data_IF_760386836486
#
_entry.id   IF_760386836486
#
_cell.length_a   1.000
_cell.length_b   1.000
_cell.length_c   1.000
_cell.angle_alpha   90.00
_cell.angle_beta   90.00
_cell.angle_gamma   90.00
#
_symmetry.space_group_name_H-M   'P 1'
#
loop_
_entity.id
_entity.type
_entity.pdbx_description
1 polymer ?
#
# COMPACT_ATOMS: atom_id res chain seq x y z
N UNK A 1 47.97 -22.27 -5.37
CA UNK A 1 46.66 -21.30 -5.82
C UNK A 1 46.03 -21.46 -7.46
N UNK A 2 46.49 -21.65 -8.06
CA UNK A 2 45.85 -21.61 -9.35
C UNK A 2 44.68 -22.26 -9.71
N UNK A 3 44.46 -23.75 -8.95
CA UNK A 3 43.21 -24.43 -9.34
C UNK A 3 41.84 -23.72 -9.19
N UNK A 4 42.13 -23.54 -7.33
CA UNK A 4 41.18 -22.73 -6.47
C UNK A 4 40.71 -21.45 -7.45
N UNK A 5 41.29 -20.63 -7.79
CA UNK A 5 41.14 -19.42 -8.90
C UNK A 5 40.18 -19.38 -10.06
N UNK A 6 40.65 -20.64 -10.74
CA UNK A 6 40.50 -21.12 -12.35
C UNK A 6 39.08 -21.68 -12.45
N UNK A 7 38.91 -23.03 -11.41
CA UNK A 7 38.15 -23.83 -11.55
C UNK A 7 36.97 -24.14 -10.17
N UNK A 8 37.34 -23.54 -9.42
CA UNK A 8 36.57 -24.19 -8.18
C UNK A 8 35.83 -22.88 -7.44
N UNK A 9 36.49 -21.43 -7.87
CA UNK A 9 35.74 -19.94 -7.78
C UNK A 9 34.69 -20.11 -8.45
N UNK A 10 34.43 -20.21 -9.95
CA UNK A 10 33.43 -19.92 -10.93
C UNK A 10 32.95 -21.19 -10.65
N UNK A 11 32.81 -21.96 -10.16
CA UNK A 11 31.89 -23.13 -9.82
C UNK A 11 31.53 -23.01 -8.69
N UNK A 12 31.85 -22.42 -7.82
CA UNK A 12 31.43 -22.04 -6.53
C UNK A 12 30.29 -20.57 -6.96
N UNK A 13 30.89 -19.97 -7.78
CA UNK A 13 29.89 -18.67 -8.18
C UNK A 13 28.73 -19.27 -9.11
N UNK A 14 28.78 -20.28 -9.81
CA UNK A 14 27.95 -21.07 -10.91
C UNK A 14 26.88 -21.68 -9.53
N UNK A 15 27.06 -22.15 -8.22
CA UNK A 15 26.11 -22.87 -7.89
C UNK A 15 25.53 -21.98 -6.88
N UNK A 16 26.05 -21.02 -6.16
CA UNK A 16 25.74 -19.67 -5.75
C UNK A 16 24.39 -18.92 -6.38
N UNK A 17 24.61 -18.85 -7.47
CA UNK A 17 23.95 -18.11 -8.79
C UNK A 17 22.69 -19.03 -9.09
N UNK A 18 23.12 -20.54 -8.67
CA UNK A 18 21.78 -21.52 -9.07
C UNK A 18 20.99 -21.53 -7.69
N UNK A 19 21.85 -21.40 -6.45
CA UNK A 19 20.76 -21.84 -5.50
C UNK A 19 20.33 -20.61 -5.42
N UNK A 20 20.69 -19.00 -5.67
CA UNK A 20 19.50 -17.75 -5.37
C UNK A 20 18.55 -18.05 -6.26
N UNK A 21 18.80 -18.54 -7.32
CA UNK A 21 17.90 -18.68 -8.76
C UNK A 21 16.74 -19.59 -8.12
N UNK A 22 16.88 -20.76 -7.71
CA UNK A 22 15.90 -21.76 -6.70
C UNK A 22 15.43 -20.85 -5.62
N UNK A 23 15.76 -20.35 -4.33
CA UNK A 23 15.14 -19.23 -3.52
C UNK A 23 14.71 -18.23 -4.14
N UNK A 24 14.32 -17.44 -5.21
CA UNK A 24 13.68 -16.62 -6.01
C UNK A 24 12.61 -17.64 -6.38
N UNK A 25 12.73 -18.20 -7.28
CA UNK A 25 12.01 -19.19 -7.53
C UNK A 25 11.07 -19.80 -6.61
N UNK A 26 11.13 -20.40 -5.48
CA UNK A 26 10.21 -20.57 -4.44
C UNK A 26 9.69 -19.60 -4.00
N UNK A 27 10.35 -18.52 -3.22
CA UNK A 27 9.66 -17.11 -3.09
C UNK A 27 8.76 -17.01 -4.03
N UNK A 28 8.60 -16.72 -5.61
CA UNK A 28 6.98 -17.02 -6.79
C UNK A 28 6.61 -17.97 -5.89
N UNK A 29 6.53 -19.48 -5.99
CA UNK A 29 5.38 -20.23 -5.74
C UNK A 29 5.57 -19.91 -4.55
N UNK A 30 5.80 -19.56 -3.43
CA UNK A 30 5.27 -19.94 -2.33
C UNK A 30 4.22 -18.32 -2.11
N UNK A 31 5.06 -17.66 -2.52
CA UNK A 31 4.12 -16.13 -2.84
C UNK A 31 3.25 -16.13 -3.94
N UNK A 32 3.33 -17.06 -4.57
CA UNK A 32 2.19 -16.85 -6.19
C UNK A 32 1.06 -17.26 -5.40
N UNK A 33 1.00 -17.36 -4.46
CA UNK A 33 -0.80 -17.60 -3.13
C UNK A 33 -1.16 -16.11 -2.82
N UNK A 34 0.28 -15.29 -2.86
CA UNK A 34 0.13 -13.93 -2.31
C UNK A 34 -0.64 -13.51 -3.61
N UNK A 35 -1.87 -12.74 -3.35
CA UNK A 35 -3.09 -12.23 -3.91
C UNK A 35 -2.64 -10.85 -4.50
N UNK A 36 -1.50 -10.34 -3.23
CA UNK A 36 -0.90 -9.02 -3.75
C UNK A 36 0.01 -9.10 -5.00
N UNK A 37 0.44 -10.21 -5.29
CA UNK A 37 1.38 -10.08 -6.81
C UNK A 37 0.78 -10.85 -7.73
N UNK A 38 -1.10 -10.92 -7.69
CA UNK A 38 -1.79 -10.88 -9.02
C UNK A 38 -2.67 -9.64 -9.25
N UNK A 39 -3.12 -9.14 -7.81
CA UNK A 39 -3.88 -8.38 -8.38
C UNK A 39 -3.18 -6.50 -8.15
N UNK A 40 -1.93 -6.63 -7.34
CA UNK A 40 -1.14 -5.58 -7.41
C UNK A 40 -1.67 -4.80 -6.22
N UNK A 41 -2.90 -5.13 -5.05
CA UNK A 41 -3.33 -4.82 -3.81
C UNK A 41 -2.84 -5.50 -2.52
N UNK A 42 -2.51 -4.88 -1.25
CA UNK A 42 -2.60 -5.27 -0.56
C UNK A 42 -3.76 -4.68 0.72
N UNK A 43 -4.85 -5.83 0.90
CA UNK A 43 -5.64 -5.37 1.62
C UNK A 43 -6.38 -6.26 2.17
N UNK A 44 -7.06 -6.39 2.93
CA UNK A 44 -7.68 -7.67 3.81
C UNK A 44 -9.37 -7.38 3.82
N UNK A 45 -10.00 -8.29 2.08
CA UNK A 45 -11.21 -8.06 1.74
C UNK A 45 -12.17 -8.97 3.03
N UNK A 46 -12.10 -9.41 3.38
CA UNK A 46 -12.68 -10.52 4.44
C UNK A 46 -13.04 -9.24 5.66
N UNK A 47 -12.83 -8.07 5.84
CA UNK A 47 -12.84 -7.03 6.88
C UNK A 47 -13.47 -5.57 5.74
N UNK A 48 -13.85 -5.86 4.72
CA UNK A 48 -14.30 -4.62 4.16
C UNK A 48 -15.76 -4.92 4.01
N UNK A 49 -16.49 -3.21 3.98
CA UNK A 49 -17.80 -3.72 3.52
C UNK A 49 -18.61 -4.18 2.35
N UNK A 50 -19.14 -5.32 2.18
CA UNK A 50 -19.85 -5.26 1.06
C UNK A 50 -19.99 -4.62 -0.24
N UNK A 51 -20.85 -3.06 0.38
CA UNK A 51 -20.55 -1.85 -0.74
C UNK A 51 -19.63 -1.16 -1.01
N UNK A 52 -18.53 -1.31 -0.62
CA UNK A 52 -17.34 -0.47 -0.85
C UNK A 52 -16.81 -0.67 -2.06
N UNK A 53 -17.24 -0.10 -3.21
CA UNK A 53 -16.38 -0.23 -4.73
C UNK A 53 -14.96 0.00 -4.75
N UNK A 54 -14.50 -0.79 -6.05
CA UNK A 54 -13.05 -0.30 -5.89
C UNK A 54 -13.09 -0.22 -7.36
N UNK A 55 -12.83 1.38 -7.66
CA UNK A 55 -12.31 1.77 -8.82
C UNK A 55 -10.43 1.73 -9.62
N UNK A 56 -10.50 0.77 -10.86
CA UNK A 56 -9.25 0.51 -10.55
C UNK A 56 -8.61 0.17 -10.01
N UNK A 57 -8.47 -0.91 -9.23
CA UNK A 57 -8.44 -1.46 -7.86
C UNK A 57 -6.79 -1.60 -7.92
N UNK A 58 -6.28 -1.36 -8.62
CA UNK A 58 -4.44 -1.94 -9.02
C UNK A 58 -3.89 -0.77 -7.87
N UNK A 59 -2.76 -1.15 -7.33
CA UNK A 59 -2.01 -0.05 -6.35
C UNK A 59 -2.79 0.40 -5.33
N UNK A 60 -4.05 -0.35 -4.52
CA UNK A 60 -4.40 0.01 -3.16
C UNK A 60 -4.16 -0.85 -2.41
N UNK A 61 -3.21 -0.33 -1.24
CA UNK A 61 -3.13 -0.59 0.23
C UNK A 61 -4.15 -0.13 1.07
N UNK A 62 -4.65 -1.31 1.99
CA UNK A 62 -5.48 -1.10 3.43
C UNK A 62 -5.02 -1.94 4.48
N UNK A 63 -4.48 -0.93 5.46
CA UNK A 63 -3.98 -1.62 6.32
C UNK A 63 -4.82 -2.33 7.14
N UNK A 64 -4.12 -3.22 7.74
CA UNK A 64 -4.81 -4.38 8.18
C UNK A 64 -6.11 -4.22 9.58
N UNK A 65 -6.15 -3.31 10.31
CA UNK A 65 -6.76 -2.62 10.83
C UNK A 65 -7.74 -1.50 10.78
N UNK A 66 -7.40 -0.72 9.21
CA UNK A 66 -8.56 0.19 9.07
C UNK A 66 -9.93 -0.26 9.23
N UNK A 67 -10.81 1.03 9.25
CA UNK A 67 -12.10 1.05 9.25
C UNK A 67 -12.73 1.78 8.17
N UNK A 68 -13.51 1.07 7.51
CA UNK A 68 -14.03 1.60 6.30
C UNK A 68 -15.82 1.87 6.68
N UNK A 69 -16.56 2.61 6.26
CA UNK A 69 -17.89 2.39 6.12
C UNK A 69 -18.35 2.04 5.14
N UNK A 70 -19.58 2.03 5.12
CA UNK A 70 -20.57 1.51 3.92
C UNK A 70 -20.78 2.95 2.75
N UNK A 71 -20.60 2.29 1.57
CA UNK A 71 -20.84 2.89 -0.06
C UNK A 71 -19.75 4.02 0.15
N UNK A 72 -18.80 3.15 0.11
CA UNK A 72 -16.86 4.11 -0.02
C UNK A 72 -16.82 3.48 -1.57
N UNK A 73 -16.38 4.43 -1.99
CA UNK A 73 -15.78 4.52 -3.56
C UNK A 73 -14.00 4.92 -3.18
N UNK A 74 -13.13 3.63 -3.08
CA UNK A 74 -11.92 3.64 -3.31
C UNK A 74 -11.03 3.85 -4.82
N UNK A 75 -10.43 4.47 -5.38
CA UNK A 75 -9.76 4.68 -6.54
C UNK A 75 -8.23 3.99 -6.31
N UNK A 76 -7.56 3.91 -7.47
CA UNK A 76 -6.62 3.09 -7.85
C UNK A 76 -5.26 3.96 -6.80
N UNK A 77 -4.63 2.80 -6.71
CA UNK A 77 -3.07 4.08 -6.00
C UNK A 77 -3.99 4.28 -4.59
N UNK A 78 -4.84 4.55 -4.31
CA UNK A 78 -4.77 4.48 -2.62
C UNK A 78 -4.12 4.16 -1.41
N UNK A 79 -3.51 4.63 -0.90
CA UNK A 79 -3.45 4.02 0.64
C UNK A 79 -4.32 4.12 2.27
N UNK A 80 -4.15 3.60 2.62
CA UNK A 80 -5.50 3.84 3.91
C UNK A 80 -4.41 2.96 5.04
N UNK A 81 -3.14 4.01 5.78
CA UNK A 81 -1.77 3.45 6.35
C UNK A 81 -1.53 3.90 7.59
N UNK A 82 -0.96 3.12 8.08
CA UNK A 82 -0.75 2.69 9.53
C UNK A 82 0.50 4.02 9.82
N UNK A 83 0.54 4.69 10.96
CA UNK A 83 1.50 5.56 11.54
C UNK A 83 1.15 5.49 13.33
N UNK A 84 3.01 5.05 13.58
CA UNK A 84 3.08 4.67 15.24
C UNK A 84 1.94 3.82 15.57
N UNK A 85 1.30 2.92 15.08
CA UNK A 85 0.59 2.21 15.25
C UNK A 85 -1.10 2.37 14.93
N UNK A 86 -1.93 3.55 14.98
CA UNK A 86 -2.51 3.61 14.61
C UNK A 86 -3.28 3.89 12.73
N UNK A 87 -4.19 3.68 12.74
CA UNK A 87 -4.94 3.37 11.54
C UNK A 87 -6.22 4.33 11.41
N UNK A 88 -6.20 4.83 9.95
CA UNK A 88 -7.19 5.37 9.90
C UNK A 88 -8.92 4.93 10.11
N UNK A 89 -9.88 6.32 10.08
CA UNK A 89 -11.39 5.22 9.94
C UNK A 89 -12.09 6.31 9.22
N UNK A 90 -12.26 5.44 8.39
CA UNK A 90 -13.23 5.92 6.92
C UNK A 90 -15.11 5.47 7.45
N UNK A 91 -15.19 7.07 7.67
CA UNK A 91 -16.97 7.23 7.28
C UNK A 91 -17.83 6.51 6.08
N UNK A 92 -19.12 6.60 6.17
CA UNK A 92 -19.68 6.11 5.31
C UNK A 92 -19.70 7.27 3.90
N UNK A 93 -20.37 6.53 2.78
CA UNK A 93 -20.32 7.20 1.42
C UNK A 93 -18.84 8.10 1.56
N UNK A 94 -18.02 7.95 1.80
CA UNK A 94 -16.67 8.83 1.24
C UNK A 94 -16.06 7.87 0.36
N UNK A 95 -15.82 8.90 -0.61
CA UNK A 95 -15.08 9.19 -1.91
C UNK A 95 -13.53 9.32 -1.98
N UNK A 96 -12.60 8.24 -2.16
CA UNK A 96 -11.09 8.81 -1.66
C UNK A 96 -10.13 8.86 -3.49
N UNK A 97 -10.03 9.79 -3.90
CA UNK A 97 -9.53 10.00 -4.78
C UNK A 97 -7.98 9.12 -5.17
N UNK A 98 -7.93 9.28 -6.87
CA UNK A 98 -6.68 8.16 -7.10
C UNK A 98 -5.66 8.56 -6.60
N UNK A 99 -4.49 7.64 -6.06
CA UNK A 99 -3.18 7.93 -5.08
C UNK A 99 -3.33 8.96 -4.11
N UNK A 100 -4.35 8.96 -3.17
CA UNK A 100 -4.17 9.72 -2.34
C UNK A 100 -4.24 8.65 -1.14
N UNK A 101 -3.48 9.74 0.40
CA UNK A 101 -3.04 8.70 1.50
C UNK A 101 -3.53 9.21 2.45
N UNK A 102 -4.32 8.23 2.99
CA UNK A 102 -4.97 8.72 4.65
C UNK A 102 -4.22 8.07 5.86
N UNK A 103 -3.13 8.68 6.42
CA UNK A 103 -2.32 8.20 7.20
C UNK A 103 -2.66 8.23 9.31
N UNK A 104 -2.46 6.80 9.67
CA UNK A 104 -2.45 7.35 10.85
C UNK A 104 -4.09 7.44 11.42
N UNK A 105 -3.82 8.33 12.61
CA UNK A 105 -5.03 8.32 13.88
C UNK A 105 -5.75 9.27 13.02
N UNK A 106 -6.33 9.22 12.11
CA UNK A 106 -7.31 10.04 10.69
C UNK A 106 -8.77 10.15 10.77
N UNK A 107 -9.92 10.39 11.44
CA UNK A 107 -10.90 10.36 10.99
C UNK A 107 -11.36 11.02 9.60
N UNK A 108 -12.02 10.56 8.59
CA UNK A 108 -12.63 10.82 7.42
C UNK A 108 -14.07 10.54 8.12
N UNK A 109 -14.66 12.35 8.00
CA UNK A 109 -16.57 11.70 8.34
C UNK A 109 -16.89 11.35 6.91
N UNK A 110 -18.41 10.87 7.56
CA UNK A 110 -19.30 10.88 6.70
C UNK A 110 -19.79 11.66 5.18
N UNK A 111 -19.52 11.20 3.96
CA UNK A 111 -19.97 11.73 2.46
C UNK A 111 -18.70 12.92 2.23
N UNK A 112 -17.57 12.57 3.23
CA UNK A 112 -16.09 13.19 2.56
C UNK A 112 -15.77 12.76 1.44
N UNK A 113 -15.06 13.54 0.58
CA UNK A 113 -14.15 13.44 -1.00
C UNK A 113 -12.95 13.79 -0.54
N UNK A 114 -11.88 12.87 -0.82
CA UNK A 114 -10.49 12.69 -0.57
C UNK A 114 -10.23 12.92 -1.81
N UNK A 115 -8.96 14.20 -2.12
CA UNK A 115 -9.11 14.42 -3.44
C UNK A 115 -8.27 13.60 -4.15
N UNK A 116 -7.69 13.47 -4.83
CA UNK A 116 -6.63 12.92 -5.57
C UNK A 116 -5.31 13.04 -5.75
N UNK A 117 -4.26 12.32 -4.96
CA UNK A 117 -3.48 12.70 -4.47
C UNK A 117 -3.09 13.92 -3.74
N UNK A 118 -4.30 13.54 -2.86
CA UNK A 118 -3.80 14.39 -1.10
C UNK A 118 -3.50 13.70 -0.12
N UNK A 119 -2.83 13.71 0.51
CA UNK A 119 -1.92 13.01 1.95
C UNK A 119 -3.00 14.05 3.38
N UNK A 120 -4.15 12.78 3.75
CA UNK A 120 -4.39 13.50 4.63
C UNK A 120 -3.82 13.23 5.84
N UNK A 121 -3.17 13.34 7.23
CA UNK A 121 -2.81 13.71 8.40
C UNK A 121 -3.70 14.90 9.65
N UNK A 122 -5.00 14.70 9.11
CA UNK A 122 -5.81 15.41 10.28
C UNK A 122 -6.97 15.27 9.78
N UNK A 123 -7.56 15.09 10.96
CA UNK A 123 -9.48 14.32 10.72
C UNK A 123 -10.32 15.59 9.89
N UNK A 124 -10.97 14.65 9.22
CA UNK A 124 -11.78 15.38 7.73
C UNK A 124 -13.36 15.89 8.46
N UNK A 125 -14.03 16.85 8.47
CA UNK A 125 -15.50 16.91 8.67
C UNK A 125 -16.52 16.10 7.83
N UNK A 126 -17.07 15.27 7.78
CA UNK A 126 -18.37 15.32 6.90
C UNK A 126 -18.97 15.96 6.22
N UNK A 127 -19.15 15.54 5.23
CA UNK A 127 -19.45 16.04 3.78
C UNK A 127 -18.39 17.49 3.24
N UNK A 128 -17.41 17.28 3.67
CA UNK A 128 -16.74 18.88 2.96
C UNK A 128 -15.60 17.55 2.17
N UNK A 129 -14.74 18.18 1.28
CA UNK A 129 -13.76 18.00 0.49
C UNK A 129 -12.52 18.31 0.76
N UNK A 130 -11.36 17.04 1.17
CA UNK A 130 -9.82 17.50 1.63
C UNK A 130 -9.09 17.72 0.20
N UNK A 131 -8.24 18.30 0.09
CA UNK A 131 -7.49 18.46 -1.01
C UNK A 131 -5.90 18.91 -0.14
N UNK A 132 -5.14 18.61 -0.68
CA UNK A 132 -3.42 18.91 0.15
C UNK A 132 -3.20 20.23 -0.83
N UNK A 133 -2.44 20.91 0.10
CA UNK A 133 -1.79 22.55 -0.16
C UNK A 133 -0.60 21.76 0.13
N UNK A 134 0.44 21.92 -0.76
CA UNK A 134 1.84 21.97 -0.93
C UNK A 134 2.09 22.32 -0.77
N UNK A 135 3.39 23.13 0.28
CA UNK A 135 4.21 24.14 0.24
C UNK A 135 5.69 23.54 -0.18
N UNK A 136 6.42 23.68 -0.66
CA UNK A 136 8.25 23.23 -0.56
C UNK A 136 8.55 23.34 0.77
N UNK A 137 8.57 22.17 1.07
CA UNK A 137 9.54 21.94 2.17
C UNK A 137 11.48 21.32 2.04
N UNK A 138 12.00 22.31 2.17
CA UNK A 138 13.25 22.39 2.56
C UNK A 138 14.21 22.19 3.62
N UNK A 139 14.44 20.98 3.64
CA UNK A 139 15.38 20.85 5.46
C UNK A 139 16.95 20.93 5.09
N UNK A 140 17.99 21.72 5.50
CA UNK A 140 19.27 21.43 5.43
C UNK A 140 19.54 19.92 5.89
N UNK A 141 20.47 19.22 4.99
CA UNK A 141 20.93 17.75 5.39
C UNK A 141 22.51 17.80 6.59
N UNK A 142 22.29 19.07 6.52
CA UNK A 142 23.71 19.24 7.54
C UNK A 142 23.61 20.30 8.58
#
# INVERSE_FOLDING_TARGET
MSIYKNVIRPLLHKIKRFRNFIRDLLVVIVRGWDLRLLTSCDMKIYRLPKSTEFWHPVGIVIGGKVKIGEHCIIRQNVTLGQVKDKYPVIGNNVEVGAGAMVLGDVVVGDGAVIAAGAVVLKDVPANTMYASRFEPYMKPLI
#
